data_IF_852235045422
#
_entry.id   IF_852235045422
#
_cell.length_a   1.000
_cell.length_b   1.000
_cell.length_c   1.000
_cell.angle_alpha   90.00
_cell.angle_beta   90.00
_cell.angle_gamma   90.00
#
_symmetry.space_group_name_H-M   'P 1'
#
loop_
_entity.id
_entity.type
_entity.pdbx_description
1 polymer ?
#
# COMPACT_ATOMS: atom_id res chain seq x y z
N UNK A 1 -16.62 11.78 -13.40
CA UNK A 1 -15.80 10.51 -13.20
C UNK A 1 -16.68 9.53 -12.77
N UNK A 2 -16.39 8.46 -12.96
CA UNK A 2 -16.88 6.75 -12.40
C UNK A 2 -17.30 6.96 -11.67
N UNK A 3 -18.80 6.21 -11.08
CA UNK A 3 -18.67 6.11 -9.73
C UNK A 3 -18.78 4.97 -9.54
N UNK A 4 -18.25 4.55 -8.37
CA UNK A 4 -18.24 3.01 -8.00
C UNK A 4 -19.34 2.15 -8.27
N UNK A 5 -18.90 1.07 -8.12
CA UNK A 5 -20.54 0.34 -8.61
C UNK A 5 -21.03 -0.62 -7.34
N UNK A 6 -21.87 -0.21 -6.60
CA UNK A 6 -22.49 -1.09 -5.22
C UNK A 6 -22.46 -2.28 -5.13
N UNK A 7 -22.60 -2.74 -6.58
CA UNK A 7 -22.10 -4.35 -6.21
C UNK A 7 -21.07 -5.10 -6.36
N UNK A 8 -20.13 -4.48 -6.26
CA UNK A 8 -18.19 -4.52 -6.50
C UNK A 8 -18.42 -5.12 -5.08
N UNK A 9 -17.94 -5.96 -4.52
CA UNK A 9 -17.81 -6.65 -2.79
C UNK A 9 -17.14 -5.84 -2.37
N UNK A 10 -15.94 -4.99 -2.93
CA UNK A 10 -15.39 -3.88 -2.20
C UNK A 10 -15.57 -2.80 -1.96
N UNK A 11 -16.94 -2.11 -2.62
CA UNK A 11 -17.16 -1.00 -2.84
C UNK A 11 -17.58 -0.85 -1.23
N UNK A 12 -18.23 -0.86 -0.66
CA UNK A 12 -18.57 -0.66 0.78
C UNK A 12 -17.65 -0.47 1.90
N UNK A 13 -16.85 -1.22 1.68
CA UNK A 13 -15.39 -1.29 2.90
C UNK A 13 -14.39 0.07 2.26
N UNK A 14 -14.24 0.34 0.63
CA UNK A 14 -13.56 1.48 0.82
C UNK A 14 -14.32 3.06 1.00
N UNK A 15 -15.63 2.60 0.43
CA UNK A 15 -16.37 4.08 1.01
C UNK A 15 -16.41 4.15 2.27
N UNK A 16 -16.59 2.99 3.50
CA UNK A 16 -16.33 3.17 5.12
C UNK A 16 -14.98 3.68 5.14
N UNK A 17 -14.16 3.48 4.85
CA UNK A 17 -12.50 3.37 5.23
C UNK A 17 -12.31 5.25 4.75
N UNK A 18 -12.78 5.44 3.83
CA UNK A 18 -13.01 6.93 3.16
C UNK A 18 -13.59 8.01 3.84
N UNK A 19 -14.72 7.56 4.19
CA UNK A 19 -15.60 8.42 5.34
C UNK A 19 -14.99 8.48 6.95
N UNK A 20 -14.14 7.34 7.07
CA UNK A 20 -13.58 7.27 8.53
C UNK A 20 -12.18 8.13 8.06
N UNK A 21 -11.52 8.60 7.18
CA UNK A 21 -10.29 9.18 7.00
C UNK A 21 -10.81 10.77 6.90
N UNK A 22 -12.05 10.98 6.57
CA UNK A 22 -12.71 12.50 5.83
C UNK A 22 -13.10 13.09 7.47
N UNK A 23 -13.31 11.93 8.72
CA UNK A 23 -13.78 12.75 9.60
C UNK A 23 -12.42 12.81 10.79
N UNK A 24 -11.35 11.56 10.37
CA UNK A 24 -10.10 11.75 11.45
C UNK A 24 -9.02 12.65 10.97
N UNK A 25 -8.75 13.16 9.22
CA UNK A 25 -7.82 13.64 8.93
C UNK A 25 -6.61 12.49 8.75
N UNK A 26 -6.47 11.36 8.79
CA UNK A 26 -4.97 10.96 9.10
C UNK A 26 -5.22 9.42 8.57
N UNK A 27 -4.02 8.57 8.40
CA UNK A 27 -4.01 7.21 7.97
C UNK A 27 -2.81 6.47 8.66
N UNK A 28 -2.30 5.94 9.78
CA UNK A 28 -1.70 4.96 9.94
C UNK A 28 -1.03 4.33 8.81
N UNK A 29 0.30 4.24 8.80
CA UNK A 29 1.24 4.09 7.65
C UNK A 29 2.20 2.83 8.47
N UNK A 30 2.25 1.40 8.52
CA UNK A 30 3.03 0.48 8.45
C UNK A 30 5.05 1.36 8.35
N UNK A 31 5.94 0.76 9.38
CA UNK A 31 7.11 0.69 8.98
C UNK A 31 7.14 0.15 7.28
N UNK A 32 8.32 0.34 7.15
CA UNK A 32 9.07 0.17 5.74
C UNK A 32 10.33 -0.63 5.93
N UNK A 33 10.58 -1.96 5.86
CA UNK A 33 11.97 -2.54 5.77
C UNK A 33 11.85 -3.26 4.63
N UNK A 34 13.49 -3.12 4.13
CA UNK A 34 13.52 -3.83 2.51
C UNK A 34 15.11 -4.54 2.56
N UNK A 35 15.29 -5.36 1.65
CA UNK A 35 16.23 -6.34 1.93
C UNK A 35 16.07 -6.85 0.12
N UNK A 36 17.68 -6.70 -0.12
CA UNK A 36 17.83 -6.81 -1.25
C UNK A 36 18.87 -8.40 -1.20
N UNK A 37 18.16 -9.41 -2.08
CA UNK A 37 18.62 -10.85 -1.77
C UNK A 37 19.45 -11.01 -3.25
N UNK A 38 20.33 -10.36 -3.62
CA UNK A 38 21.03 -10.23 -4.75
C UNK A 38 21.79 -11.49 -5.46
N UNK A 39 21.44 -12.32 -7.12
CA UNK A 39 22.85 -13.06 -6.95
C UNK A 39 24.24 -12.58 -7.51
N UNK A 40 24.60 -13.86 -7.14
CA UNK A 40 26.44 -13.26 -7.40
C UNK A 40 27.08 -13.18 -8.89
N UNK A 41 25.80 -12.37 -9.53
CA UNK A 41 26.27 -11.79 -10.74
C UNK A 41 25.78 -10.20 -10.76
N UNK A 42 26.49 -9.93 -11.82
CA UNK A 42 25.99 -8.62 -13.07
C UNK A 42 24.35 -8.96 -12.96
N UNK A 43 23.65 -7.28 -12.53
CA UNK A 43 22.33 -7.52 -12.67
C UNK A 43 21.96 -5.76 -13.45
N UNK A 44 21.21 -5.91 -13.65
CA UNK A 44 20.04 -5.00 -14.49
C UNK A 44 19.28 -3.75 -12.72
N UNK A 45 18.96 -2.44 -12.88
CA UNK A 45 17.97 -2.40 -11.96
C UNK A 45 16.40 -3.08 -12.49
N UNK A 46 16.00 -3.28 -13.25
CA UNK A 46 14.66 -3.96 -13.57
C UNK A 46 14.59 -5.24 -13.09
N UNK A 47 15.74 -6.02 -13.00
CA UNK A 47 15.82 -7.11 -12.83
C UNK A 47 16.11 -7.13 -10.93
N UNK A 48 16.75 -6.40 -11.10
CA UNK A 48 16.57 -6.19 -9.22
C UNK A 48 16.09 -5.97 -8.48
N UNK A 49 14.45 -5.70 -9.24
CA UNK A 49 13.40 -5.49 -8.19
C UNK A 49 12.88 -6.73 -7.82
N UNK A 50 13.37 -7.94 -8.72
CA UNK A 50 12.65 -9.24 -8.31
C UNK A 50 13.55 -9.98 -7.08
N UNK A 51 14.40 -9.26 -6.97
CA UNK A 51 15.23 -9.82 -5.94
C UNK A 51 15.12 -8.83 -4.43
N UNK A 52 14.07 -7.45 -4.21
CA UNK A 52 13.98 -6.77 -3.60
C UNK A 52 12.39 -7.51 -2.88
N UNK A 53 12.79 -6.97 -1.30
CA UNK A 53 11.60 -7.60 -0.52
C UNK A 53 11.49 -6.30 0.51
N UNK A 54 10.17 -6.07 0.66
CA UNK A 54 9.84 -5.13 1.10
C UNK A 54 8.58 -6.11 2.85
N UNK A 55 9.25 -5.58 3.67
CA UNK A 55 8.26 -6.11 4.66
C UNK A 55 8.16 -4.99 5.71
N UNK A 56 6.87 -5.13 6.52
CA UNK A 56 6.26 -3.94 7.23
C UNK A 56 7.29 -4.37 8.98
N UNK A 57 8.03 -5.01 9.02
CA UNK A 57 8.70 -5.69 10.53
C UNK A 57 9.73 -6.35 9.99
N UNK A 58 10.94 -5.55 10.79
CA UNK A 58 12.56 -5.71 10.23
C UNK A 58 12.65 -7.65 10.92
N UNK A 59 13.22 -8.49 9.78
CA UNK A 59 14.27 -9.25 10.42
C UNK A 59 15.62 -9.13 9.82
N UNK A 60 16.54 -10.56 10.80
CA UNK A 60 17.78 -10.14 10.42
C UNK A 60 18.07 -10.09 9.00
N UNK A 61 19.14 -9.04 8.61
CA UNK A 61 19.63 -8.69 7.18
C UNK A 61 18.41 -7.27 6.88
N UNK A 62 17.15 -6.76 7.17
CA UNK A 62 16.68 -6.08 6.71
C UNK A 62 16.83 -4.63 7.26
N UNK A 63 17.02 -3.81 6.28
CA UNK A 63 17.10 -2.15 6.67
C UNK A 63 15.68 -1.34 6.58
N UNK A 64 15.78 -0.95 7.73
CA UNK A 64 14.52 0.17 8.38
C UNK A 64 14.78 1.75 7.30
N UNK A 65 14.23 1.33 6.02
CA UNK A 65 13.38 2.68 5.33
C UNK A 65 13.04 3.80 5.89
N UNK A 66 11.83 3.25 6.62
CA UNK A 66 10.74 4.41 7.54
C UNK A 66 10.42 3.75 8.33
N UNK A 67 10.16 4.88 9.49
CA UNK A 67 9.67 4.16 10.71
C UNK A 67 7.98 4.00 10.77
N UNK A 68 7.55 3.32 11.72
CA UNK A 68 5.71 3.52 11.81
C UNK A 68 5.44 4.68 12.01
N UNK A 69 4.29 5.17 11.55
CA UNK A 69 3.83 6.44 11.64
C UNK A 69 2.52 6.70 11.17
N UNK A 70 2.34 8.01 10.68
CA UNK A 70 0.66 8.56 10.47
C UNK A 70 1.22 9.52 9.01
N UNK A 71 0.35 9.47 8.06
CA UNK A 71 -0.51 10.73 7.29
C UNK A 71 -1.35 11.54 7.59
N UNK A 72 -0.78 12.53 7.67
CA UNK A 72 -2.37 13.70 7.34
C UNK A 72 -2.68 14.44 6.36
N UNK A 73 -3.67 13.71 6.11
CA UNK A 73 -4.54 13.88 4.34
C UNK A 73 -5.43 15.11 4.20
N UNK A 74 -4.81 15.58 3.49
CA UNK A 74 -5.58 16.74 2.50
C UNK A 74 -7.04 16.11 2.31
N UNK A 75 -6.93 15.37 1.43
CA UNK A 75 -8.02 14.67 0.99
C UNK A 75 -8.02 13.34 0.45
N UNK A 76 -9.12 12.64 0.31
CA UNK A 76 -9.09 11.39 0.09
C UNK A 76 -9.82 10.84 -1.21
N UNK A 77 -9.15 10.31 -2.37
CA UNK A 77 -10.19 9.71 -3.54
C UNK A 77 -9.78 8.62 -3.79
N UNK A 78 -11.43 7.99 -3.57
CA UNK A 78 -11.59 6.78 -4.31
C UNK A 78 -11.45 6.55 -6.27
N UNK A 79 -10.52 6.00 -6.10
CA UNK A 79 -9.89 5.64 -7.91
C UNK A 79 -10.78 4.50 -8.39
N UNK A 80 -11.53 4.56 -9.56
CA UNK A 80 -11.96 3.89 -10.08
C UNK A 80 -11.99 3.47 -11.46
N UNK A 81 -12.14 2.06 -11.92
CA UNK A 81 -11.95 1.84 -13.03
C UNK A 81 -13.60 2.43 -13.89
N UNK A 82 -13.14 2.38 -15.71
CA UNK A 82 -14.01 3.16 -16.57
C UNK A 82 -15.51 2.01 -16.18
N UNK A 83 -15.64 0.59 -15.85
CA UNK A 83 -16.49 -0.04 -15.73
C UNK A 83 -17.36 0.13 -14.07
N UNK A 84 -16.88 0.87 -13.00
CA UNK A 84 -17.70 0.86 -11.87
C UNK A 84 -16.49 0.10 -10.70
N UNK A 85 -15.51 -0.82 -11.45
CA UNK A 85 -14.49 -1.69 -10.10
C UNK A 85 -13.66 -0.51 -9.59
N UNK A 86 -13.79 -0.10 -7.99
CA UNK A 86 -13.17 0.16 -7.51
C UNK A 86 -11.41 -0.36 -7.19
N UNK A 87 -10.83 0.75 -7.85
CA UNK A 87 -9.16 0.34 -7.38
C UNK A 87 -8.65 0.19 -6.23
N UNK A 88 -8.46 1.40 -5.88
CA UNK A 88 -7.60 2.21 -4.64
C UNK A 88 -7.88 3.05 -4.21
N UNK A 89 -7.95 3.52 -2.62
CA UNK A 89 -8.04 4.76 -2.43
C UNK A 89 -6.61 5.88 -2.46
N UNK A 90 -6.95 7.07 -2.90
CA UNK A 90 -5.64 8.06 -3.29
C UNK A 90 -5.72 8.92 -1.97
N UNK A 91 -4.60 8.90 -1.44
CA UNK A 91 -4.18 9.35 0.15
C UNK A 91 -2.90 10.74 0.05
N UNK A 92 -3.60 11.87 -0.29
CA UNK A 92 -2.91 13.01 -0.60
C UNK A 92 -2.65 13.68 0.68
N UNK A 93 -0.97 14.08 1.00
CA UNK A 93 -0.80 14.45 1.88
C UNK A 93 -0.53 15.85 2.50
N UNK A 94 -1.17 16.59 3.54
CA UNK A 94 -1.07 17.83 3.56
C UNK A 94 -0.18 18.97 3.51
N UNK A 95 0.95 18.35 3.65
CA UNK A 95 2.16 19.28 3.15
C UNK A 95 2.86 19.11 1.86
N UNK A 96 3.37 17.89 1.57
CA UNK A 96 4.25 17.52 0.95
C UNK A 96 3.20 17.13 -0.72
N UNK A 97 2.34 17.24 -0.79
CA UNK A 97 0.86 17.00 -1.88
C UNK A 97 1.47 15.12 -2.03
N UNK A 98 2.30 14.38 -1.80
CA UNK A 98 2.47 13.21 -2.19
C UNK A 98 1.40 12.28 -1.99
N UNK A 99 0.91 11.46 -3.09
CA UNK A 99 0.16 11.16 -3.13
C UNK A 99 0.34 9.25 -2.33
N UNK A 100 -0.53 8.30 -1.77
CA UNK A 100 -0.64 7.23 -1.54
C UNK A 100 -1.49 6.17 -1.79
N UNK A 101 -1.39 5.27 -2.98
CA UNK A 101 -2.65 4.29 -3.33
C UNK A 101 -3.02 3.08 -2.48
N UNK A 102 -4.00 3.03 -1.74
CA UNK A 102 -4.33 1.97 -0.73
C UNK A 102 -5.20 1.31 -1.23
N UNK A 103 -5.02 -0.19 -1.81
CA UNK A 103 -5.44 -1.15 -2.10
C UNK A 103 -5.96 -2.08 -1.18
N UNK A 104 -7.47 -2.74 -0.66
CA UNK A 104 -8.13 -3.30 0.22
C UNK A 104 -7.62 -4.79 -0.58
N UNK A 105 -7.35 -5.64 0.02
CA UNK A 105 -7.69 -7.32 -0.37
C UNK A 105 -8.36 -7.71 0.30
N UNK A 106 -8.89 -8.55 -0.35
CA UNK A 106 -10.10 -9.56 -0.05
C UNK A 106 -9.62 -9.99 1.18
N UNK A 107 -10.45 -10.62 2.58
CA UNK A 107 -10.18 -12.05 3.23
C UNK A 107 -10.06 -13.05 2.66
N UNK A 108 -10.79 -13.51 1.69
CA UNK A 108 -10.90 -15.18 0.74
C UNK A 108 -10.66 -14.39 -0.54
N UNK A 109 -10.12 -15.49 -1.47
CA UNK A 109 -9.60 -15.51 -2.79
C UNK A 109 -11.38 -15.09 -3.54
N UNK A 110 -10.84 -14.13 -4.74
CA UNK A 110 -11.80 -14.12 -5.71
C UNK A 110 -11.57 -14.52 -6.97
N UNK A 111 -12.45 -14.74 -7.72
CA UNK A 111 -12.49 -15.32 -9.13
C UNK A 111 -11.97 -14.11 -10.20
N UNK A 112 -12.67 -13.04 -10.11
CA UNK A 112 -11.75 -12.10 -10.38
C UNK A 112 -10.39 -11.28 -10.21
N UNK A 113 -9.44 -10.83 -10.95
CA UNK A 113 -7.96 -10.14 -11.00
C UNK A 113 -8.60 -9.00 -10.24
N UNK A 114 -7.82 -8.83 -9.26
CA UNK A 114 -7.64 -7.50 -8.39
C UNK A 114 -7.65 -6.36 -9.33
N UNK A 115 -8.34 -5.23 -9.46
CA UNK A 115 -8.13 -4.04 -10.25
C UNK A 115 -6.68 -3.12 -10.03
N UNK A 116 -5.86 -3.24 -11.54
CA UNK A 116 -4.91 -2.53 -11.61
C UNK A 116 -4.53 -1.49 -10.98
N UNK A 117 -3.83 -0.82 -10.16
CA UNK A 117 -3.36 0.01 -9.20
C UNK A 117 -2.74 1.36 -10.24
N UNK A 118 -3.74 2.16 -9.59
CA UNK A 118 -2.79 3.57 -9.98
C UNK A 118 -1.70 4.30 -10.19
N UNK A 119 -1.15 4.47 -11.40
CA UNK A 119 0.53 4.81 -11.43
C UNK A 119 0.64 5.95 -10.00
N UNK A 120 1.28 5.74 -9.03
CA UNK A 120 1.10 6.41 -7.97
C UNK A 120 2.55 6.17 -7.69
N UNK A 121 3.22 7.31 -6.85
CA UNK A 121 4.73 6.76 -6.41
C UNK A 121 4.86 5.71 -4.77
N UNK A 122 3.74 6.13 -4.74
CA UNK A 122 4.05 5.10 -3.43
C UNK A 122 2.36 4.06 -3.29
N UNK A 123 2.37 2.95 -3.16
CA UNK A 123 1.11 2.28 -2.97
C UNK A 123 1.50 1.06 -1.66
N UNK A 124 0.83 1.08 -1.00
CA UNK A 124 0.11 -0.22 0.21
C UNK A 124 -1.51 -0.96 -0.10
N UNK A 125 -0.64 -2.18 0.48
CA UNK A 125 -2.21 -3.04 0.46
C UNK A 125 -2.88 -2.84 1.97
N UNK A 126 -4.15 -3.19 1.79
CA UNK A 126 -4.63 -3.46 3.20
C UNK A 126 -5.54 -4.63 3.85
N UNK A 127 -4.85 -5.70 4.23
CA UNK A 127 -5.15 -7.20 3.99
C UNK A 127 -6.40 -6.86 5.02
N UNK A 128 -7.71 -6.91 4.48
CA UNK A 128 -9.00 -7.60 5.46
C UNK A 128 -9.08 -8.77 5.82
N UNK A 129 -9.57 -9.09 6.69
CA UNK A 129 -9.92 -9.92 7.60
C UNK A 129 -11.55 -10.79 8.12
N UNK A 130 -11.49 -12.17 7.77
CA UNK A 130 -12.85 -12.24 8.33
C UNK A 130 -13.51 -11.30 9.44
N UNK A 131 -13.19 -11.09 11.02
CA UNK A 131 -13.32 -10.12 11.89
C UNK A 131 -13.79 -8.98 10.95
N UNK A 132 -13.27 -8.29 9.90
CA UNK A 132 -13.26 -6.77 9.79
C UNK A 132 -14.56 -7.06 8.72
N UNK A 133 -14.98 -7.73 8.28
CA UNK A 133 -16.56 -8.41 7.37
C UNK A 133 -17.39 -8.15 8.31
N UNK A 134 -17.41 -9.08 9.72
CA UNK A 134 -18.49 -9.43 10.34
C UNK A 134 -18.96 -8.07 11.18
N UNK A 135 -17.12 -6.94 11.34
CA UNK A 135 -17.72 -5.88 11.85
C UNK A 135 -18.06 -4.83 11.06
N UNK A 136 -18.18 -4.77 9.93
CA UNK A 136 -18.77 -3.91 8.81
C UNK A 136 -20.26 -3.96 8.95
N UNK A 137 -20.97 -5.32 9.30
CA UNK A 137 -22.55 -5.35 9.32
C UNK A 137 -22.84 -4.53 10.85
N UNK A 138 -22.06 -4.75 11.26
CA UNK A 138 -22.42 -4.71 13.41
C UNK A 138 -22.02 -2.97 13.38
N UNK A 139 -20.63 -2.55 13.07
CA UNK A 139 -19.73 -1.42 13.88
C UNK A 139 -19.33 -0.66 12.46
N UNK A 140 -19.88 -0.53 11.20
CA UNK A 140 -19.35 0.07 9.98
C UNK A 140 -17.96 1.18 10.27
N UNK A 141 -18.43 1.86 11.65
CA UNK A 141 -18.21 3.47 11.74
C UNK A 141 -16.74 3.07 12.82
N UNK A 142 -16.92 2.12 13.64
CA UNK A 142 -15.87 1.24 14.22
C UNK A 142 -14.69 0.79 13.78
N UNK A 143 -15.30 0.16 12.34
CA UNK A 143 -14.41 -0.56 11.27
C UNK A 143 -13.95 0.68 10.86
N UNK A 144 -14.21 1.38 9.90
CA UNK A 144 -13.51 2.13 9.26
C UNK A 144 -12.18 3.20 10.24
N UNK A 145 -12.47 3.19 11.67
CA UNK A 145 -11.44 4.06 12.52
C UNK A 145 -10.45 2.82 12.68
N UNK A 146 -10.88 1.49 12.67
CA UNK A 146 -9.94 0.36 13.04
C UNK A 146 -8.75 0.56 11.82
N UNK A 147 -9.28 0.37 10.73
CA UNK A 147 -8.44 0.47 9.53
C UNK A 147 -7.77 1.93 9.19
N UNK A 148 -8.37 2.94 9.05
CA UNK A 148 -7.49 4.05 9.35
C UNK A 148 -6.43 4.19 10.16
N UNK A 149 -6.71 3.72 11.18
CA UNK A 149 -5.88 4.07 12.80
C UNK A 149 -4.70 3.17 13.13
N UNK A 150 -4.79 1.56 12.70
CA UNK A 150 -4.09 0.85 12.86
C UNK A 150 -3.22 0.76 11.64
N UNK A 151 -1.88 0.77 11.72
CA UNK A 151 -0.76 -0.13 11.16
C UNK A 151 -0.62 -1.91 10.82
N UNK A 152 -1.61 -2.51 11.20
CA UNK A 152 -1.49 -3.56 11.19
C UNK A 152 -2.51 -4.20 9.67
N UNK A 153 -2.07 -5.02 9.00
CA UNK A 153 -2.52 -5.85 7.87
C UNK A 153 -2.30 -5.01 7.01
N UNK A 154 -1.41 -3.75 7.14
CA UNK A 154 -0.77 -2.81 5.74
C UNK A 154 0.80 -3.49 5.63
N UNK A 155 0.32 -3.44 3.75
CA UNK A 155 1.96 -3.81 3.38
C UNK A 155 2.37 -2.82 2.25
N UNK A 156 3.85 -2.11 2.51
CA UNK A 156 3.95 -1.40 1.47
C UNK A 156 4.11 -2.47 -0.32
N UNK A 157 3.85 -2.30 -1.08
CA UNK A 157 3.79 -2.62 -2.53
C UNK A 157 5.28 -1.95 -3.23
N UNK A 158 5.15 -0.24 -3.30
CA UNK A 158 6.06 0.09 -3.50
C UNK A 158 6.46 1.53 -2.75
N UNK A 159 7.41 1.80 -2.81
CA UNK A 159 7.81 3.45 -2.08
C UNK A 159 8.96 4.06 -2.87
N UNK A 160 8.85 5.37 -2.81
CA UNK A 160 9.95 6.10 -3.27
C UNK A 160 11.37 5.56 -2.52
N UNK A 161 11.25 5.73 -1.03
CA UNK A 161 12.53 5.53 -0.55
C UNK A 161 12.87 3.65 -0.70
N UNK A 162 11.85 2.52 -1.05
CA UNK A 162 12.65 1.65 -1.53
C UNK A 162 13.55 1.60 -2.73
N UNK A 163 12.92 2.43 -4.03
CA UNK A 163 13.45 2.72 -5.41
C UNK A 163 14.41 3.30 -4.95
N UNK A 164 15.24 4.13 -3.94
CA UNK A 164 16.06 5.08 -3.59
C UNK A 164 17.35 3.84 -3.47
N UNK A 165 16.66 3.14 -2.37
CA UNK A 165 17.42 2.17 -1.62
C UNK A 165 17.75 0.88 -2.54
N UNK A 166 17.00 0.58 -3.53
CA UNK A 166 17.42 -0.81 -4.40
C UNK A 166 18.46 0.11 -5.54
N UNK A 167 18.40 1.19 -6.12
CA UNK A 167 19.30 1.45 -6.93
C UNK A 167 20.58 2.14 -6.49
N UNK A 168 20.52 2.38 -5.13
CA UNK A 168 22.00 2.18 -4.67
C UNK A 168 22.63 0.98 -4.25
N UNK A 169 22.14 -0.17 -3.93
CA UNK A 169 22.42 -1.37 -4.00
C UNK A 169 23.09 -1.92 -5.19
N UNK A 170 22.23 -2.06 -6.34
CA UNK A 170 22.56 -2.18 -7.84
C UNK A 170 24.33 -1.39 -7.85
N UNK A 171 24.43 -0.17 -7.80
CA UNK A 171 25.16 0.34 -8.01
C UNK A 171 26.21 0.02 -7.38
N UNK A 172 26.34 -0.21 -6.21
CA UNK A 172 27.60 -0.96 -5.10
C UNK A 172 27.21 -2.26 -5.70
N UNK A 173 26.69 -3.42 -6.45
CA UNK A 173 26.76 -4.30 -6.78
C UNK A 173 27.39 -4.61 -8.50
N UNK A 174 26.65 -3.78 -9.23
CA UNK A 174 27.68 -3.45 -10.43
C UNK A 174 29.40 -2.30 -10.23
N UNK A 175 29.75 -2.16 -9.16
CA UNK A 175 30.99 -1.64 -9.22
C UNK A 175 31.70 -3.02 -8.50
N UNK A 176 31.01 -4.11 -8.17
CA UNK A 176 31.98 -5.28 -7.01
C UNK A 176 31.86 -6.27 -8.20
N UNK A 177 31.30 -6.13 -9.39
CA UNK A 177 31.22 -7.68 -10.26
C UNK A 177 31.52 -6.92 -11.56
N UNK A 178 32.24 -5.37 -11.45
CA UNK A 178 32.94 -5.21 -13.11
C UNK A 178 34.52 -5.74 -12.82
N UNK A 179 34.23 -6.79 -13.31
CA UNK A 179 35.88 -7.37 -13.59
C UNK A 179 35.73 -8.34 -14.42
#
# INVERSE_FOLDING_TARGET
>A
MPQPDPAYPLTEFYLLLQHALDKAGRFALPALYARVQAPARHIYLDEAREYLSLSPTGREGDIRLLAEGSLQLLYSTLHVQPDGTPAALLLTEECTRATVAVQLLPPFVWEDPLPPLPDTPAALTLQLTMQDVMQADTDPAALGRKLAGTAANKRWLHHPKAETFLAERVALLQRVYKR
#
